data_IF_700178602731
#
_entry.id   IF_700178602731
#
_cell.length_a   1.000
_cell.length_b   1.000
_cell.length_c   1.000
_cell.angle_alpha   90.00
_cell.angle_beta   90.00
_cell.angle_gamma   90.00
#
_symmetry.space_group_name_H-M   'P 1'
#
loop_
_entity.id
_entity.type
_entity.pdbx_description
1 polymer ?
#
# COMPACT_ATOMS: atom_id res chain seq x y z
N UNK A 1 62.07 21.77 -13.75
CA UNK A 1 61.87 22.51 -13.01
C UNK A 1 60.86 22.19 -11.94
N UNK A 2 61.04 22.03 -10.89
CA UNK A 2 60.00 21.68 -9.82
C UNK A 2 59.26 22.68 -8.89
N UNK A 3 58.35 22.95 -8.92
CA UNK A 3 57.57 23.91 -8.89
C UNK A 3 57.17 23.32 -6.93
N UNK A 4 57.90 24.11 -6.23
CA UNK A 4 57.70 23.61 -4.53
C UNK A 4 56.67 24.81 -4.09
N UNK A 5 55.82 23.88 -3.80
CA UNK A 5 54.25 24.30 -3.45
C UNK A 5 54.69 24.49 -2.06
N UNK A 6 54.49 25.58 -1.24
CA UNK A 6 54.31 26.04 -0.03
C UNK A 6 52.81 26.43 0.78
N UNK A 7 52.70 25.37 1.13
CA UNK A 7 51.47 25.42 2.41
C UNK A 7 50.66 26.06 3.81
N UNK A 8 52.38 26.66 3.77
CA UNK A 8 52.20 27.33 5.42
C UNK A 8 50.98 28.56 5.87
N UNK A 9 50.62 28.29 6.33
CA UNK A 9 49.60 29.45 7.27
C UNK A 9 47.94 28.72 6.49
N UNK A 10 47.78 27.55 6.00
CA UNK A 10 46.58 27.44 5.43
C UNK A 10 45.39 26.93 6.71
N UNK A 11 44.48 27.76 7.24
CA UNK A 11 43.63 27.50 8.14
C UNK A 11 42.15 27.48 7.47
N UNK A 12 41.01 26.36 7.73
CA UNK A 12 39.69 26.13 6.92
C UNK A 12 39.11 25.70 8.45
N UNK A 13 37.83 25.75 8.61
CA UNK A 13 36.94 25.31 9.18
C UNK A 13 36.54 23.73 8.58
N UNK A 14 36.84 22.85 8.30
CA UNK A 14 36.90 22.13 7.31
C UNK A 14 37.80 21.23 6.66
N UNK A 15 38.10 20.41 5.71
CA UNK A 15 39.37 19.56 5.47
C UNK A 15 40.02 20.52 4.40
N UNK A 16 41.36 20.22 4.34
CA UNK A 16 42.76 21.20 3.51
C UNK A 16 43.17 19.95 3.20
N UNK A 17 43.22 19.82 1.53
CA UNK A 17 43.81 18.61 0.86
C UNK A 17 44.95 19.01 -0.56
N UNK A 18 45.55 18.59 -0.35
CA UNK A 18 46.84 19.02 -1.28
C UNK A 18 46.45 18.42 -2.65
N UNK A 19 45.54 17.16 -3.09
CA UNK A 19 45.52 16.62 -4.46
C UNK A 19 43.72 16.37 -4.16
N UNK A 20 43.36 15.68 -4.42
CA UNK A 20 41.95 14.34 -3.93
C UNK A 20 41.32 14.04 -3.12
N UNK A 21 40.07 14.25 -2.19
CA UNK A 21 39.56 14.07 -1.28
C UNK A 21 38.40 13.06 -1.39
N UNK A 22 38.65 12.06 -1.71
CA UNK A 22 36.95 11.11 -2.12
C UNK A 22 36.69 11.04 -0.91
N UNK A 23 35.43 11.35 -0.60
CA UNK A 23 34.44 11.05 0.37
C UNK A 23 33.04 10.13 0.25
N UNK A 24 33.20 9.03 0.69
CA UNK A 24 32.26 7.84 0.78
C UNK A 24 30.90 8.70 1.87
N UNK A 25 29.75 9.19 1.29
CA UNK A 25 28.75 9.68 1.83
C UNK A 25 27.89 8.64 1.84
N UNK A 26 27.68 7.94 3.06
CA UNK A 26 26.44 6.84 3.10
C UNK A 26 25.39 7.83 3.38
N UNK A 27 24.23 8.34 2.85
CA UNK A 27 23.23 8.66 3.16
C UNK A 27 22.82 7.40 4.21
N UNK A 28 22.27 8.14 5.39
CA UNK A 28 21.98 7.24 6.77
C UNK A 28 20.49 6.49 6.00
N UNK A 29 20.51 5.18 5.80
CA UNK A 29 19.56 4.49 5.36
C UNK A 29 18.15 5.28 6.12
N UNK A 30 17.04 5.30 4.59
CA UNK A 30 16.10 5.84 5.64
C UNK A 30 15.33 5.28 6.82
N UNK A 31 14.64 5.81 7.81
CA UNK A 31 13.71 4.87 8.65
C UNK A 31 13.09 3.80 7.90
N UNK A 32 12.65 2.91 7.86
CA UNK A 32 11.86 1.43 7.45
C UNK A 32 10.58 2.02 7.57
N UNK A 33 9.79 2.37 6.74
CA UNK A 33 7.95 2.28 6.86
C UNK A 33 7.48 1.34 8.24
N UNK A 34 6.16 1.65 8.22
CA UNK A 34 5.49 0.64 9.14
C UNK A 34 5.09 -0.61 8.51
N UNK A 35 5.05 -0.82 6.87
CA UNK A 35 4.75 -1.74 6.22
C UNK A 35 5.93 -2.37 5.93
N UNK A 36 7.28 -2.18 5.69
CA UNK A 36 8.75 -2.36 5.49
C UNK A 36 9.20 -3.16 6.69
N UNK A 37 8.67 -3.16 8.05
CA UNK A 37 8.74 -3.42 9.55
C UNK A 37 8.28 -4.48 9.60
N UNK A 38 6.79 -4.54 9.35
CA UNK A 38 5.92 -5.80 9.30
C UNK A 38 6.14 -6.89 8.11
N UNK A 39 6.76 -6.28 6.73
CA UNK A 39 7.23 -7.50 6.00
C UNK A 39 8.23 -7.85 6.39
N UNK A 40 9.40 -7.09 7.01
CA UNK A 40 10.55 -8.24 7.35
C UNK A 40 10.45 -8.74 9.04
N UNK A 41 9.14 -8.90 9.70
CA UNK A 41 8.87 -9.39 10.63
C UNK A 41 8.04 -10.83 10.02
N UNK A 42 7.16 -10.60 8.61
CA UNK A 42 6.52 -11.59 8.20
C UNK A 42 7.47 -12.90 7.89
N UNK A 43 8.40 -12.37 7.44
CA UNK A 43 9.86 -13.46 6.80
C UNK A 43 9.91 -14.06 8.27
N UNK A 44 10.27 -14.09 9.30
CA UNK A 44 10.67 -14.27 10.37
C UNK A 44 9.64 -15.43 11.08
N UNK A 45 8.42 -14.77 11.38
CA UNK A 45 7.16 -15.61 11.05
C UNK A 45 7.08 -16.83 10.00
N UNK A 46 7.30 -16.75 8.98
CA UNK A 46 7.09 -18.17 7.98
C UNK A 46 8.58 -18.28 8.07
N UNK A 47 9.40 -17.94 7.85
CA UNK A 47 10.71 -18.72 8.74
C UNK A 47 10.51 -19.72 9.83
N UNK A 48 9.80 -19.39 11.12
CA UNK A 48 9.82 -19.94 11.85
C UNK A 48 8.73 -20.79 12.26
N UNK A 49 7.76 -20.48 11.21
CA UNK A 49 6.56 -21.40 11.45
C UNK A 49 5.34 -20.49 13.09
N UNK A 50 5.95 -19.57 12.93
CA UNK A 50 5.25 -19.05 13.86
C UNK A 50 3.64 -18.29 13.21
N UNK A 51 2.75 -18.93 14.06
CA UNK A 51 1.13 -18.50 13.83
C UNK A 51 0.46 -17.64 14.75
N UNK A 52 -0.58 -16.75 14.25
CA UNK A 52 -1.44 -16.65 15.48
C UNK A 52 -2.45 -17.20 15.59
N UNK A 53 -2.38 -16.92 16.69
CA UNK A 53 -3.80 -17.85 17.28
C UNK A 53 -5.22 -17.16 16.59
N UNK A 54 -5.57 -16.30 16.10
CA UNK A 54 -6.57 -15.38 16.45
C UNK A 54 -6.58 -14.23 15.44
N UNK A 55 -7.49 -13.77 14.68
CA UNK A 55 -7.66 -12.76 13.70
C UNK A 55 -7.75 -11.51 14.52
N UNK A 56 -6.18 -10.51 14.31
CA UNK A 56 -6.14 -9.54 15.34
C UNK A 56 -7.59 -8.69 15.00
N UNK A 57 -7.80 -7.50 15.83
CA UNK A 57 -9.13 -6.97 15.99
C UNK A 57 -9.02 -5.68 15.05
N UNK A 58 -7.96 -5.01 14.73
CA UNK A 58 -8.10 -4.11 13.36
C UNK A 58 -7.75 -4.85 12.05
N UNK A 59 -7.85 -6.16 11.58
CA UNK A 59 -8.31 -6.64 10.69
C UNK A 59 -10.05 -7.17 10.72
N UNK A 60 -10.31 -7.82 11.86
CA UNK A 60 -11.45 -8.17 12.70
C UNK A 60 -12.63 -7.17 11.75
N UNK A 61 -11.55 -5.95 12.57
CA UNK A 61 -13.03 -4.39 11.68
C UNK A 61 -13.48 -4.65 10.29
N UNK A 62 -12.51 -4.67 9.31
CA UNK A 62 -13.29 -4.80 8.26
C UNK A 62 -13.70 -6.22 7.89
N UNK A 63 -13.63 -7.02 8.22
CA UNK A 63 -14.71 -8.53 7.99
C UNK A 63 -15.81 -8.31 8.07
N UNK A 64 -16.91 -7.02 9.16
CA UNK A 64 -17.95 -6.85 9.35
C UNK A 64 -18.48 -6.08 8.34
N UNK A 65 -19.41 -6.41 7.56
CA UNK A 65 -20.50 -5.69 6.41
C UNK A 65 -20.65 -4.60 6.96
N UNK A 66 -20.96 -3.15 6.73
CA UNK A 66 -21.78 -2.33 7.28
C UNK A 66 -22.64 -1.67 5.96
N UNK A 67 -23.64 -2.29 6.48
CA UNK A 67 -25.35 -1.34 5.09
C UNK A 67 -25.23 -0.02 5.83
N UNK A 68 -25.60 0.83 5.07
CA UNK A 68 -25.88 2.42 5.66
C UNK A 68 -26.78 2.61 4.18
N UNK A 69 -26.79 2.87 3.01
CA UNK A 69 -27.34 3.50 1.95
C UNK A 69 -28.55 2.43 1.16
N UNK A 70 -28.26 1.29 1.44
CA UNK A 70 -29.31 -0.05 0.97
C UNK A 70 -28.67 -0.17 -0.49
N UNK A 71 -27.88 0.31 -1.15
CA UNK A 71 -27.00 -0.18 -1.85
C UNK A 71 -25.87 -1.81 -1.60
N UNK A 72 -26.25 -2.61 -0.88
CA UNK A 72 -25.19 -3.48 -0.33
C UNK A 72 -24.70 -4.25 -1.48
N UNK A 73 -23.35 -4.91 -1.02
CA UNK A 73 -22.35 -5.17 -2.12
C UNK A 73 -21.95 -5.04 -3.54
N UNK A 74 -20.84 -5.61 -3.92
CA UNK A 74 -20.37 -4.91 -5.03
C UNK A 74 -21.14 -5.07 -6.09
N UNK A 75 -21.87 -5.77 -6.93
CA UNK A 75 -22.52 -5.66 -7.56
C UNK A 75 -23.67 -4.66 -7.81
N UNK A 76 -24.51 -4.40 -6.24
CA UNK A 76 -25.20 -3.54 -6.39
C UNK A 76 -24.78 -2.12 -6.72
N UNK A 77 -23.81 -1.93 -6.25
CA UNK A 77 -23.11 -0.87 -6.11
C UNK A 77 -22.10 -0.37 -7.68
N UNK A 78 -21.96 -0.84 -8.14
CA UNK A 78 -21.27 -0.73 -9.57
C UNK A 78 -22.47 -0.97 -10.59
N UNK A 79 -23.65 -1.78 -10.32
CA UNK A 79 -25.15 -1.31 -11.14
C UNK A 79 -25.46 0.15 -10.47
N UNK A 80 -25.21 0.95 -9.22
CA UNK A 80 -25.90 1.98 -9.14
C UNK A 80 -24.31 3.21 -9.87
N UNK A 81 -23.30 2.83 -9.90
CA UNK A 81 -22.62 3.77 -10.41
C UNK A 81 -22.01 3.74 -12.13
N UNK A 82 -23.04 2.92 -12.70
CA UNK A 82 -23.41 2.54 -14.26
C UNK A 82 -22.04 2.02 -14.66
N UNK A 83 -21.87 0.91 -14.26
CA UNK A 83 -20.25 0.27 -14.18
C UNK A 83 -20.89 -1.48 -14.25
N UNK A 84 -21.82 -2.10 -14.11
CA UNK A 84 -22.11 -3.15 -14.25
C UNK A 84 -21.42 -4.44 -15.36
N UNK A 85 -20.87 -3.20 -16.56
CA UNK A 85 -20.02 -4.27 -17.25
C UNK A 85 -18.65 -4.35 -16.89
N UNK A 86 -18.51 -3.90 -15.51
CA UNK A 86 -17.22 -4.41 -14.88
C UNK A 86 -16.99 -5.27 -14.07
N UNK A 87 -18.72 -5.58 -14.01
CA UNK A 87 -18.60 -6.80 -12.48
C UNK A 87 -18.02 -8.13 -12.92
N UNK A 88 -18.02 -8.80 -13.78
CA UNK A 88 -17.18 -10.45 -14.39
C UNK A 88 -15.57 -10.06 -13.58
N UNK A 89 -15.40 -8.75 -13.86
CA UNK A 89 -13.66 -8.73 -13.66
C UNK A 89 -13.39 -8.09 -12.30
N UNK A 90 -14.48 -7.42 -11.85
CA UNK A 90 -14.37 -6.95 -10.53
C UNK A 90 -14.97 -7.93 -9.65
N UNK A 91 -15.59 -9.17 -9.68
CA UNK A 91 -15.80 -10.22 -8.74
C UNK A 91 -14.31 -11.44 -8.77
N UNK A 92 -13.68 -11.51 -10.23
CA UNK A 92 -12.65 -12.17 -9.95
C UNK A 92 -11.80 -11.37 -9.13
N UNK A 93 -11.18 -10.40 -9.45
CA UNK A 93 -10.39 -9.63 -8.20
C UNK A 93 -10.36 -9.66 -7.18
N UNK A 94 -11.84 -9.38 -6.68
CA UNK A 94 -12.18 -9.46 -5.39
C UNK A 94 -11.97 -11.16 -4.79
N UNK A 95 -12.09 -11.99 -5.47
CA UNK A 95 -11.77 -13.49 -5.45
C UNK A 95 -10.05 -13.45 -4.97
N UNK A 96 -9.14 -13.24 -5.93
CA UNK A 96 -7.99 -12.96 -5.76
C UNK A 96 -7.40 -12.40 -4.76
N UNK A 97 -7.79 -11.39 -4.21
CA UNK A 97 -7.74 -10.70 -3.01
C UNK A 97 -7.97 -11.45 -1.37
N UNK A 98 -8.98 -12.17 -1.84
CA UNK A 98 -10.05 -12.89 -0.98
C UNK A 98 -9.45 -13.94 -0.43
N UNK A 99 -8.63 -14.52 -1.60
CA UNK A 99 -7.66 -15.92 -1.29
C UNK A 99 -5.97 -15.73 -0.45
N UNK A 100 -5.68 -14.56 -1.13
CA UNK A 100 -4.49 -13.77 -0.55
C UNK A 100 -4.68 -14.20 0.79
N UNK A 101 -5.71 -12.71 1.56
CA UNK A 101 -6.24 -12.61 2.73
C UNK A 101 -6.12 -13.70 3.58
N UNK A 102 -6.74 -14.53 2.88
CA UNK A 102 -7.12 -16.21 3.66
C UNK A 102 -5.99 -17.15 3.87
N UNK A 103 -4.77 -17.16 2.68
CA UNK A 103 -3.35 -17.45 2.77
C UNK A 103 -2.63 -17.12 4.00
N UNK A 104 -2.70 -16.27 4.13
CA UNK A 104 -1.67 -15.20 4.73
C UNK A 104 -2.37 -15.03 6.51
N UNK A 105 -3.70 -15.32 6.50
CA UNK A 105 -4.58 -15.54 8.00
C UNK A 105 -4.22 -15.78 9.15
N UNK A 106 -2.92 -16.81 9.20
CA UNK A 106 -2.17 -17.20 10.08
C UNK A 106 -1.14 -16.61 10.85
N UNK A 107 -0.84 -15.55 9.90
CA UNK A 107 0.55 -15.00 10.28
C UNK A 107 -0.32 -13.56 10.88
N UNK A 108 0.77 -13.05 12.20
CA UNK A 108 -0.03 -11.98 12.80
C UNK A 108 0.51 -10.57 11.75
N UNK A 109 1.96 -10.58 11.53
CA UNK A 109 2.64 -9.54 10.52
C UNK A 109 1.49 -9.34 9.41
N UNK A 110 1.47 -10.65 8.41
CA UNK A 110 0.61 -10.38 7.27
C UNK A 110 -1.01 -9.37 7.63
N UNK A 111 -1.44 -10.07 8.66
CA UNK A 111 -2.44 -9.43 9.15
C UNK A 111 -2.58 -7.87 9.59
N UNK A 112 -1.40 -7.68 10.76
CA UNK A 112 -1.34 -6.26 10.09
C UNK A 112 -0.97 -5.76 9.10
N UNK A 113 -0.06 -6.39 8.30
CA UNK A 113 0.38 -5.25 6.76
C UNK A 113 -1.37 -5.14 6.34
N UNK A 114 -2.33 -6.11 6.33
CA UNK A 114 -3.73 -5.87 5.70
C UNK A 114 -4.57 -5.34 6.30
N UNK A 115 -4.52 -4.87 7.21
CA UNK A 115 -5.44 -3.95 7.97
C UNK A 115 -4.90 -2.58 7.71
N UNK A 116 -3.44 -2.18 7.56
CA UNK A 116 -3.29 -0.69 7.37
C UNK A 116 -3.36 -0.80 5.52
N UNK A 117 -3.13 -1.86 5.22
CA UNK A 117 -3.69 -1.19 3.25
C UNK A 117 -5.10 -0.91 3.55
N UNK A 118 -5.99 -1.76 3.76
CA UNK A 118 -7.11 -1.92 4.19
C UNK A 118 -8.19 -0.25 4.61
N UNK A 119 -7.52 0.13 5.81
CA UNK A 119 -7.55 1.08 5.98
C UNK A 119 -7.21 2.74 5.49
N UNK A 120 -5.93 2.18 4.89
CA UNK A 120 -5.22 3.49 3.67
C UNK A 120 -6.04 3.53 2.70
N UNK A 121 -6.33 2.47 2.00
CA UNK A 121 -7.22 2.25 0.75
C UNK A 121 -8.49 2.80 1.07
N UNK A 122 -9.65 2.47 2.40
CA UNK A 122 -11.15 3.24 2.50
C UNK A 122 -10.51 4.78 2.64
N UNK A 123 -9.60 5.13 3.64
CA UNK A 123 -9.65 6.44 3.40
C UNK A 123 -9.18 6.79 2.20
N UNK A 124 -8.17 6.83 1.47
CA UNK A 124 -8.21 7.82 0.07
C UNK A 124 -9.48 7.72 -0.46
N UNK A 125 -10.05 6.56 -0.65
CA UNK A 125 -11.38 6.45 -1.44
C UNK A 125 -12.08 7.07 -0.21
N UNK A 126 -12.62 7.14 0.73
CA UNK A 126 -13.55 8.12 1.28
C UNK A 126 -13.61 9.54 1.30
N UNK A 127 -12.63 9.91 1.23
CA UNK A 127 -12.01 11.14 1.51
C UNK A 127 -11.59 12.57 0.70
N UNK A 128 -10.96 11.42 -0.64
CA UNK A 128 -10.07 12.04 -2.08
C UNK A 128 -11.13 11.61 -2.74
N UNK A 129 -11.34 10.02 -3.08
CA UNK A 129 -11.75 9.55 -4.28
C UNK A 129 -13.38 10.29 -4.65
N UNK A 130 -14.15 9.16 -3.31
CA UNK A 130 -15.40 9.78 -3.45
C UNK A 130 -16.21 10.95 -3.67
N UNK A 131 -15.48 12.01 -3.01
CA UNK A 131 -15.79 13.59 -3.40
C UNK A 131 -16.08 14.02 -4.42
N UNK A 132 -15.25 13.42 -5.51
CA UNK A 132 -15.04 13.99 -6.64
C UNK A 132 -15.63 12.74 -8.01
N UNK A 133 -16.41 12.14 -7.42
CA UNK A 133 -16.76 10.92 -8.62
C UNK A 133 -18.01 11.59 -8.78
N UNK A 134 -18.46 12.58 -8.73
CA UNK A 134 -19.97 13.00 -9.14
C UNK A 134 -19.42 13.99 -10.45
N UNK A 135 -18.24 14.54 -10.76
CA UNK A 135 -17.75 15.74 -11.29
C UNK A 135 -16.83 15.17 -12.15
N UNK A 136 -16.56 13.94 -12.08
CA UNK A 136 -15.07 13.37 -13.20
C UNK A 136 -16.00 11.91 -13.66
N UNK A 137 -15.13 12.22 -14.91
CA UNK A 137 -15.29 10.83 -16.12
C UNK A 137 -14.89 9.80 -15.88
N UNK A 138 -15.47 8.51 -15.56
CA UNK A 138 -15.03 7.36 -15.57
C UNK A 138 -13.63 6.47 -15.78
N UNK A 139 -12.81 7.51 -16.86
CA UNK A 139 -11.55 7.53 -17.07
C UNK A 139 -10.67 8.12 -15.91
N UNK A 140 -11.19 8.97 -15.35
CA UNK A 140 -10.48 9.69 -14.47
C UNK A 140 -10.64 9.41 -12.96
N UNK A 141 -11.80 9.18 -12.78
CA UNK A 141 -12.09 8.24 -11.38
C UNK A 141 -11.10 6.81 -11.56
N UNK A 142 -11.28 6.00 -12.44
CA UNK A 142 -10.09 4.88 -12.77
C UNK A 142 -8.33 5.56 -12.41
N UNK A 143 -8.08 6.77 -13.01
CA UNK A 143 -7.19 7.45 -12.66
C UNK A 143 -6.40 7.18 -11.18
N UNK A 144 -7.37 8.08 -10.61
CA UNK A 144 -7.47 8.66 -9.04
C UNK A 144 -7.08 7.16 -8.43
N UNK A 145 -8.19 6.23 -8.70
CA UNK A 145 -8.22 5.21 -7.77
C UNK A 145 -6.60 4.19 -7.81
N UNK A 146 -6.28 4.36 -9.58
CA UNK A 146 -4.90 3.92 -9.63
C UNK A 146 -3.12 4.98 -9.19
N UNK A 147 -3.58 5.66 -9.06
CA UNK A 147 -2.87 7.11 -8.78
C UNK A 147 -2.80 7.36 -6.59
N UNK A 148 -3.70 7.13 -6.32
CA UNK A 148 -3.97 7.31 -5.17
C UNK A 148 -4.15 5.43 -4.26
N UNK A 149 -4.18 4.83 -4.78
CA UNK A 149 -4.40 3.58 -3.84
C UNK A 149 -3.73 2.41 -4.59
N UNK A 150 -3.82 1.92 -5.89
CA UNK A 150 -2.87 0.92 -6.59
C UNK A 150 -1.67 0.87 -6.66
N UNK A 151 -0.79 1.95 -7.03
CA UNK A 151 0.57 2.01 -7.15
C UNK A 151 0.95 2.29 -5.41
N UNK A 152 0.47 2.85 -4.94
CA UNK A 152 1.21 3.27 -3.51
C UNK A 152 1.39 1.86 -2.75
N UNK A 153 -0.17 0.79 -2.86
CA UNK A 153 -0.12 -0.55 -2.00
C UNK A 153 1.14 -1.34 -2.90
N UNK A 154 1.15 -1.61 -4.09
CA UNK A 154 1.82 -2.34 -5.03
C UNK A 154 3.73 -1.92 -4.47
N UNK A 155 3.72 -0.52 -4.55
CA UNK A 155 5.31 -0.03 -3.97
C UNK A 155 5.63 -0.32 -2.63
N UNK A 156 4.50 -0.39 -1.94
CA UNK A 156 4.95 -0.98 -0.30
C UNK A 156 4.70 -2.17 -0.28
N UNK A 157 4.50 -2.47 -0.74
CA UNK A 157 4.51 -4.09 -1.02
C UNK A 157 5.25 -5.27 -1.61
N UNK A 158 6.51 -4.32 -2.18
CA UNK A 158 7.12 -4.74 -3.29
C UNK A 158 7.90 -5.87 -3.10
N UNK A 159 8.25 -6.24 -1.71
CA UNK A 159 9.15 -7.80 -0.94
C UNK A 159 8.45 -9.13 -1.18
N UNK A 160 9.81 -9.56 -0.92
CA UNK A 160 9.98 -10.70 -1.80
C UNK A 160 8.86 -12.05 -1.22
N UNK A 161 8.80 -12.10 0.18
CA UNK A 161 7.60 -13.01 0.85
C UNK A 161 6.46 -12.46 0.73
N UNK A 162 5.67 -11.32 1.07
CA UNK A 162 4.78 -11.18 0.26
C UNK A 162 4.81 -10.41 -0.40
N UNK A 163 3.83 -9.97 -1.81
CA UNK A 163 3.85 -9.09 -2.87
C UNK A 163 2.16 -9.40 -2.98
N UNK A 164 1.64 -7.50 -3.75
CA UNK A 164 0.82 -7.40 -4.21
C UNK A 164 0.76 -6.89 -5.78
N UNK A 165 -0.01 -7.34 -6.35
CA UNK A 165 0.32 -6.79 -8.05
C UNK A 165 -0.92 -6.09 -7.97
N UNK A 166 -1.08 -5.31 -9.19
CA UNK A 166 -2.59 -3.92 -9.55
C UNK A 166 -3.61 -4.50 -9.38
N UNK A 167 -3.93 -6.54 -10.00
CA UNK A 167 -4.82 -6.81 -10.04
C UNK A 167 -5.69 -7.16 -8.67
N UNK A 168 -4.35 -7.79 -7.69
CA UNK A 168 -4.47 -8.17 -6.25
C UNK A 168 -4.92 -6.49 -5.73
N UNK A 169 -4.51 -5.60 -5.72
CA UNK A 169 -4.69 -4.28 -5.22
C UNK A 169 -5.99 -3.84 -5.55
N UNK A 170 -6.20 -3.85 -6.70
CA UNK A 170 -7.58 -3.73 -7.23
C UNK A 170 -8.89 -4.35 -6.80
N UNK A 171 -8.82 -5.42 -6.03
CA UNK A 171 -9.75 -6.61 -5.80
C UNK A 171 -9.76 -5.89 -4.66
N UNK A 172 -8.50 -5.65 -3.51
CA UNK A 172 -8.70 -5.51 -2.11
C UNK A 172 -9.75 -4.34 -2.05
N UNK A 173 -9.71 -2.91 -3.07
CA UNK A 173 -10.74 -2.48 -3.17
C UNK A 173 -12.13 -2.67 -3.62
N UNK A 174 -12.62 -3.74 -4.32
CA UNK A 174 -13.32 -3.91 -4.57
C UNK A 174 -13.54 -5.23 -3.65
N UNK A 175 -13.57 -5.81 -2.53
CA UNK A 175 -13.46 -6.36 -1.10
C UNK A 175 -13.68 -5.45 -0.50
N UNK A 176 -13.20 -4.08 -0.32
CA UNK A 176 -13.75 -2.99 0.54
C UNK A 176 -15.31 -2.82 0.26
N UNK A 177 -15.81 -2.62 -1.07
CA UNK A 177 -16.67 -2.48 -1.17
C UNK A 177 -17.93 -3.56 -1.25
N UNK A 178 -17.33 -4.87 -1.35
CA UNK A 178 -18.59 -5.66 -0.93
C UNK A 178 -18.51 -5.67 0.98
N UNK A 179 -17.78 -5.71 1.32
CA UNK A 179 -18.19 -5.06 2.76
C UNK A 179 -18.52 -3.97 3.17
N UNK A 180 -18.69 -3.18 2.05
CA UNK A 180 -19.34 -1.82 2.51
C UNK A 180 -18.69 -0.85 3.28
N UNK A 181 -17.15 -0.78 2.89
CA UNK A 181 -16.38 0.39 3.64
C UNK A 181 -16.25 1.59 2.57
N UNK A 182 -16.45 0.90 1.01
CA UNK A 182 -16.48 1.86 -0.03
C UNK A 182 -17.31 1.99 -0.50
N UNK A 183 -17.43 2.93 -1.08
CA UNK A 183 -19.10 3.76 -1.96
C UNK A 183 -18.71 4.53 -3.78
N UNK A 184 -19.41 3.24 -4.33
CA UNK A 184 -18.65 3.50 -5.76
C UNK A 184 -19.75 4.36 -5.91
N UNK A 185 -20.63 4.79 -5.48
CA UNK A 185 -21.80 5.32 -6.37
C UNK A 185 -22.42 6.68 -5.75
N UNK A 186 -22.57 7.79 -6.26
CA UNK A 186 -23.05 8.79 -5.81
C UNK A 186 -24.52 9.25 -5.58
#
# INVERSE_FOLDING_TARGET
MSLQVDQTGATAHGDVVGRDKIAHVYAASAPLTKVEQLLQKLQEEVANNEHAKHTIEALAHFQKRRTHDGVDGLEAKLTAADRSDEFLSAIEKKEQFAKLLERWSMYASAQEIFAHLLAKAEFEFTYVIYPQLADISRVKANELVRDQIIVPVVEECGSTVFTLNHSTAMGMIYWLAEQCFVRWHT
#
